data_IF_069975549523
#
_entry.id   IF_069975549523
#
_cell.length_a   1.000
_cell.length_b   1.000
_cell.length_c   1.000
_cell.angle_alpha   90.00
_cell.angle_beta   90.00
_cell.angle_gamma   90.00
#
_symmetry.space_group_name_H-M   'P 1'
#
loop_
_entity.id
_entity.type
_entity.pdbx_description
1 polymer ?
#
# COMPACT_ATOMS: atom_id res chain seq x y z
N UNK A 1 -9.03 -19.04 18.78
CA UNK A 1 -8.54 -19.98 17.93
C UNK A 1 -7.25 -20.30 17.74
N UNK A 2 -6.77 -21.49 17.64
CA UNK A 2 -4.56 -21.41 17.56
C UNK A 2 -4.57 -21.74 16.12
N UNK A 3 -3.73 -20.63 15.79
CA UNK A 3 -2.86 -20.89 14.41
C UNK A 3 -1.36 -21.20 14.08
N UNK A 4 -1.15 -22.51 13.70
CA UNK A 4 0.58 -22.25 13.78
C UNK A 4 0.61 -22.13 12.09
N UNK A 5 1.67 -21.49 11.65
CA UNK A 5 2.00 -20.69 10.14
C UNK A 5 3.56 -21.52 10.13
N UNK A 6 4.17 -21.67 8.94
CA UNK A 6 5.29 -21.88 8.25
C UNK A 6 5.40 -21.68 6.73
N UNK A 7 5.87 -21.04 6.39
CA UNK A 7 5.94 -20.66 4.86
C UNK A 7 6.80 -22.15 4.49
N UNK A 8 6.43 -22.54 3.44
CA UNK A 8 6.81 -24.01 3.16
C UNK A 8 7.34 -23.49 1.37
N UNK A 9 7.82 -22.23 1.61
CA UNK A 9 8.38 -22.09 -0.33
C UNK A 9 7.56 -22.10 -1.32
N UNK A 10 5.93 -22.37 -1.23
CA UNK A 10 5.34 -22.88 -2.62
C UNK A 10 5.26 -21.69 -3.71
N UNK A 11 5.91 -20.24 -3.53
CA UNK A 11 6.01 -19.27 -4.48
C UNK A 11 4.62 -18.75 -4.40
N UNK A 12 3.27 -19.24 -3.88
CA UNK A 12 1.93 -18.32 -4.16
C UNK A 12 1.87 -17.07 -3.82
N UNK A 13 2.22 -16.54 -2.51
CA UNK A 13 2.33 -14.83 -2.30
C UNK A 13 3.50 -14.78 -2.89
N UNK A 14 4.28 -14.96 -3.56
CA UNK A 14 5.18 -14.17 -4.32
C UNK A 14 5.28 -14.37 -5.75
N UNK A 15 4.07 -15.04 -6.20
CA UNK A 15 3.85 -14.59 -7.58
C UNK A 15 2.86 -13.95 -8.31
N UNK A 16 2.91 -12.53 -9.17
CA UNK A 16 1.64 -11.84 -9.32
C UNK A 16 1.06 -11.00 -8.34
N UNK A 17 1.82 -10.60 -6.96
CA UNK A 17 1.70 -10.32 -6.47
C UNK A 17 2.51 -8.58 -5.77
N UNK A 18 1.35 -7.61 -5.87
CA UNK A 18 2.09 -5.90 -5.74
C UNK A 18 2.70 -6.50 -4.33
N UNK A 19 4.39 -6.25 -3.48
CA UNK A 19 4.53 -6.13 -2.48
C UNK A 19 4.61 -4.58 -1.78
N UNK A 20 3.90 -4.03 -0.70
CA UNK A 20 4.00 -2.65 -0.58
C UNK A 20 5.33 -2.73 0.29
N UNK A 21 5.94 -1.31 0.07
CA UNK A 21 7.36 -1.11 0.35
C UNK A 21 7.26 0.09 1.31
N UNK A 22 8.13 0.38 2.15
CA UNK A 22 8.70 1.40 3.40
C UNK A 22 9.35 2.21 2.08
N UNK A 23 9.55 3.58 2.03
CA UNK A 23 10.30 4.01 1.63
C UNK A 23 11.78 3.90 1.46
N UNK A 24 12.34 3.27 2.13
CA UNK A 24 13.51 2.73 2.29
C UNK A 24 13.90 1.65 1.14
N UNK A 25 12.58 0.81 1.41
CA UNK A 25 12.46 -0.32 0.75
C UNK A 25 12.37 0.09 -0.92
N UNK A 26 11.72 0.93 -1.10
CA UNK A 26 11.29 1.19 -2.32
C UNK A 26 12.37 2.10 -2.76
N UNK A 27 13.33 2.54 -2.26
CA UNK A 27 14.53 2.98 -2.64
C UNK A 27 15.92 2.08 -3.17
N UNK A 28 15.76 1.11 -2.35
CA UNK A 28 16.74 -0.03 -2.26
C UNK A 28 15.73 -1.29 -3.51
N UNK A 29 14.73 -0.94 -3.44
CA UNK A 29 14.33 -1.92 -4.82
C UNK A 29 14.45 -1.62 -6.10
N UNK A 30 14.11 -0.02 -6.75
CA UNK A 30 14.83 0.85 -7.45
C UNK A 30 16.17 0.70 -7.84
N UNK A 31 16.96 0.67 -6.87
CA UNK A 31 18.70 0.54 -6.85
C UNK A 31 19.21 -0.93 -7.32
N UNK A 32 18.20 -1.74 -6.80
CA UNK A 32 18.45 -3.46 -7.48
C UNK A 32 17.85 -3.74 -8.97
N UNK A 33 17.32 -2.47 -9.78
CA UNK A 33 16.46 -2.89 -10.86
C UNK A 33 15.64 -3.22 -10.76
N UNK A 34 14.58 -2.83 -9.53
CA UNK A 34 13.35 -3.29 -9.79
C UNK A 34 12.53 -2.61 -10.35
N UNK A 35 11.16 -2.94 -10.52
CA UNK A 35 10.13 -1.68 -10.83
C UNK A 35 9.04 -1.44 -9.61
N UNK A 36 8.81 -0.16 -9.85
CA UNK A 36 7.63 0.30 -8.49
C UNK A 36 6.57 1.10 -8.78
N UNK A 37 4.98 0.51 -8.65
CA UNK A 37 3.68 0.81 -9.16
C UNK A 37 3.59 1.46 -7.39
N UNK A 38 3.00 3.01 -7.90
CA UNK A 38 2.32 3.56 -7.16
C UNK A 38 0.75 3.36 -7.13
N UNK A 39 0.53 3.06 -5.95
CA UNK A 39 -1.42 3.03 -5.71
C UNK A 39 -1.88 3.71 -4.87
N UNK A 40 -2.79 4.81 -5.15
CA UNK A 40 -2.97 5.87 -4.70
C UNK A 40 -4.62 5.53 -4.43
N UNK A 41 -5.48 5.86 -3.19
CA UNK A 41 -6.50 6.22 -2.67
C UNK A 41 -6.87 7.40 -1.66
N UNK A 42 -7.86 7.87 -1.36
CA UNK A 42 -8.04 8.51 -0.59
C UNK A 42 -9.44 8.53 -0.51
N UNK A 43 -10.10 9.62 1.03
CA UNK A 43 -10.96 9.59 1.56
C UNK A 43 -11.45 11.31 1.77
N UNK A 44 -12.02 11.39 1.73
CA UNK A 44 -12.55 13.30 2.34
C UNK A 44 -12.84 13.24 3.57
N UNK A 45 -12.48 14.48 3.98
CA UNK A 45 -12.55 14.73 6.22
C UNK A 45 -13.94 14.56 6.27
N UNK A 46 -15.36 14.23 5.80
CA UNK A 46 -16.61 14.38 6.11
C UNK A 46 -16.43 12.76 6.43
N UNK A 47 -15.53 12.16 5.94
CA UNK A 47 -15.47 10.55 6.34
C UNK A 47 -16.00 10.04 4.78
N UNK A 48 -16.48 10.35 3.65
CA UNK A 48 -17.18 10.39 2.35
C UNK A 48 -16.01 9.31 1.99
N UNK A 49 -15.92 7.78 1.71
CA UNK A 49 -14.92 6.86 1.19
C UNK A 49 -14.19 5.92 2.49
N UNK A 50 -15.11 6.45 3.91
CA UNK A 50 -14.05 5.38 5.04
C UNK A 50 -15.36 5.15 5.61
N UNK A 51 -15.44 3.72 6.18
CA UNK A 51 -15.78 2.87 7.25
C UNK A 51 -15.15 3.64 8.29
N UNK A 52 -16.22 4.35 9.35
CA UNK A 52 -15.68 4.86 10.70
C UNK A 52 -15.13 3.97 11.51
N UNK A 53 -14.98 2.74 11.95
CA UNK A 53 -14.14 2.04 12.49
C UNK A 53 -12.80 1.75 11.69
N UNK A 54 -12.86 2.05 10.68
CA UNK A 54 -11.39 2.44 10.68
C UNK A 54 -10.56 3.71 9.95
N UNK A 55 -11.40 4.61 10.38
CA UNK A 55 -10.94 5.74 10.41
C UNK A 55 -9.53 6.06 11.43
N UNK A 56 -9.49 5.80 12.30
CA UNK A 56 -7.60 6.39 12.88
C UNK A 56 -7.07 5.56 12.17
N UNK A 57 -6.88 4.60 11.67
CA UNK A 57 -5.77 3.38 10.92
C UNK A 57 -5.64 4.09 10.06
N UNK A 58 -6.32 4.48 9.08
CA UNK A 58 -6.37 4.42 7.63
C UNK A 58 -5.61 6.55 7.85
N UNK A 59 -6.65 7.47 8.83
CA UNK A 59 -6.12 9.05 8.44
C UNK A 59 -4.18 8.93 9.40
N UNK A 60 -4.18 7.88 10.21
CA UNK A 60 -2.35 8.07 10.23
C UNK A 60 -1.55 7.22 9.34
N UNK A 61 -1.67 6.77 8.39
CA UNK A 61 -1.29 6.53 7.89
C UNK A 61 -1.62 7.16 6.12
N UNK A 62 -1.91 8.33 6.06
CA UNK A 62 -2.48 9.26 4.89
C UNK A 62 -2.08 10.54 4.71
N UNK A 63 -1.70 11.54 4.07
CA UNK A 63 -1.32 12.71 4.12
C UNK A 63 -2.79 13.61 4.03
N UNK A 64 -2.45 14.69 4.83
CA UNK A 64 -3.78 15.42 5.02
C UNK A 64 -3.89 16.57 4.20
N UNK A 65 -4.38 16.61 2.81
CA UNK A 65 -4.21 17.07 1.30
C UNK A 65 -5.87 18.34 1.28
N UNK A 66 -6.08 19.10 -0.06
CA UNK A 66 -6.84 19.99 -0.02
C UNK A 66 -7.52 19.29 -1.70
N UNK A 67 -8.59 18.93 -1.64
CA UNK A 67 -9.25 19.11 -3.33
C UNK A 67 -10.47 19.67 -2.78
N UNK A 68 -10.29 20.87 -4.17
CA UNK A 68 -11.16 21.90 -4.59
C UNK A 68 -11.24 22.88 -2.81
N UNK A 69 -12.79 22.97 -2.48
CA UNK A 69 -12.64 23.33 -1.18
C UNK A 69 -12.88 22.24 0.09
N UNK A 70 -12.24 21.62 -0.05
CA UNK A 70 -12.33 20.30 0.82
C UNK A 70 -11.06 19.90 1.19
N UNK A 71 -10.96 18.89 2.47
CA UNK A 71 -9.93 18.47 2.99
C UNK A 71 -10.34 17.29 2.62
N UNK A 72 -9.13 16.46 2.29
CA UNK A 72 -9.08 14.90 2.19
C UNK A 72 -7.80 13.99 2.62
N UNK A 73 -7.79 13.30 2.98
CA UNK A 73 -6.74 11.73 3.25
C UNK A 73 -6.03 11.53 2.25
N UNK A 74 -4.77 11.37 1.52
CA UNK A 74 -4.89 10.63 0.79
C UNK A 74 -3.92 9.48 1.43
N UNK A 75 -3.50 8.06 1.03
CA UNK A 75 -3.17 6.95 1.32
C UNK A 75 -2.12 7.04 -0.15
N UNK A 76 -0.54 6.57 0.13
CA UNK A 76 -0.03 6.22 -0.66
C UNK A 76 0.70 5.40 -0.68
N UNK A 77 0.80 3.99 -1.65
CA UNK A 77 1.48 2.68 -1.54
C UNK A 77 2.52 2.64 -2.57
N UNK A 78 3.75 2.76 -2.31
CA UNK A 78 4.64 2.24 -3.20
C UNK A 78 4.87 1.07 -3.31
N UNK A 79 4.81 -0.33 -4.41
CA UNK A 79 5.07 -1.31 -4.14
C UNK A 79 5.95 -1.82 -5.14
N UNK A 80 6.13 -2.91 -4.79
CA UNK A 80 7.32 -3.65 -5.90
C UNK A 80 6.16 -3.73 -6.72
N UNK A 81 6.40 -4.03 -8.20
CA UNK A 81 5.72 -3.97 -9.05
C UNK A 81 6.04 -5.69 -9.69
N UNK A 82 5.26 -6.87 -9.61
CA UNK A 82 5.61 -7.97 -9.81
C UNK A 82 4.77 -8.59 -11.37
N UNK A 83 4.75 -8.70 -11.87
CA UNK A 83 3.65 -9.59 -13.10
C UNK A 83 4.94 -11.00 -13.18
N UNK A 84 4.08 -11.66 -12.45
CA UNK A 84 4.95 -13.20 -12.62
C UNK A 84 5.33 -13.49 -11.34
N UNK A 85 6.70 -14.15 -11.11
CA UNK A 85 7.41 -14.44 -10.16
C UNK A 85 8.50 -13.17 -9.68
N UNK A 86 8.05 -13.05 -8.44
CA UNK A 86 8.74 -11.99 -7.64
C UNK A 86 10.45 -12.34 -7.85
N UNK A 87 10.99 -11.09 -8.54
CA UNK A 87 12.46 -10.96 -8.84
C UNK A 87 13.60 -11.63 -8.04
N UNK A 88 13.56 -11.65 -7.03
CA UNK A 88 14.22 -12.60 -5.60
C UNK A 88 14.14 -14.19 -5.50
N UNK A 89 12.78 -14.22 -6.05
CA UNK A 89 12.53 -15.45 -6.38
C UNK A 89 13.87 -16.39 -6.72
N UNK A 90 13.88 -17.60 -6.66
CA UNK A 90 15.13 -18.55 -7.53
C UNK A 90 14.05 -19.68 -8.17
N UNK A 91 14.47 -20.15 -8.64
CA UNK A 91 14.03 -21.76 -9.63
C UNK A 91 13.41 -22.78 -8.62
N UNK A 92 13.45 -22.51 -7.18
CA UNK A 92 13.19 -23.47 -6.05
C UNK A 92 11.72 -22.75 -5.71
N UNK A 93 11.88 -21.73 -5.58
CA UNK A 93 10.87 -21.00 -5.35
C UNK A 93 11.29 -19.60 -3.54
N UNK A 94 12.39 -20.17 -3.37
CA UNK A 94 13.02 -19.67 -2.54
C UNK A 94 13.49 -18.42 -2.54
N UNK A 95 13.18 -16.85 -1.65
CA UNK A 95 13.51 -16.14 -1.78
C UNK A 95 14.88 -15.80 -1.90
N UNK A 96 15.94 -15.06 -2.37
CA UNK A 96 17.11 -15.08 -2.31
C UNK A 96 17.84 -13.70 -1.62
N UNK A 97 16.66 -13.35 -1.04
CA UNK A 97 17.14 -11.83 0.26
C UNK A 97 16.67 -11.84 1.30
N UNK A 98 15.76 -13.55 1.94
CA UNK A 98 15.48 -13.75 3.40
C UNK A 98 15.91 -12.18 4.34
N UNK A 99 17.20 -12.40 4.41
CA UNK A 99 17.37 -11.20 5.55
C UNK A 99 17.11 -9.60 5.26
N UNK A 100 16.94 -9.16 3.76
CA UNK A 100 16.54 -7.60 3.37
C UNK A 100 15.30 -7.96 2.37
N UNK A 101 14.14 -8.93 2.91
CA UNK A 101 12.82 -9.11 2.70
C UNK A 101 11.98 -7.80 2.82
N UNK A 102 11.06 -7.19 2.30
CA UNK A 102 10.31 -6.15 2.63
C UNK A 102 9.46 -6.43 3.70
N UNK A 103 9.10 -5.45 4.67
CA UNK A 103 8.55 -5.92 6.61
C UNK A 103 7.03 -6.22 5.80
N UNK A 104 6.50 -5.98 4.44
CA UNK A 104 5.06 -6.94 4.60
C UNK A 104 5.12 -8.36 4.44
N UNK A 105 6.40 -9.03 3.71
CA UNK A 105 7.22 -10.35 3.30
C UNK A 105 7.65 -10.84 4.67
N UNK A 106 8.08 -9.87 5.35
CA UNK A 106 8.62 -10.56 6.79
C UNK A 106 7.39 -11.01 7.59
N UNK A 107 6.38 -10.18 7.45
CA UNK A 107 5.10 -10.61 8.55
C UNK A 107 3.85 -11.22 7.96
N UNK A 108 4.23 -11.98 6.97
CA UNK A 108 3.54 -12.92 6.28
C UNK A 108 3.16 -14.26 7.45
N UNK A 109 2.05 -14.50 7.58
CA UNK A 109 0.70 -14.58 6.56
C UNK A 109 0.10 -13.03 7.89
N UNK A 110 0.62 -12.24 8.34
CA UNK A 110 -0.45 -11.34 9.04
C UNK A 110 -0.44 -10.06 8.78
N UNK A 111 -1.88 -9.44 9.16
CA UNK A 111 -2.16 -8.39 8.27
C UNK A 111 -1.05 -6.40 8.84
N UNK A 112 -0.74 -6.12 8.33
CA UNK A 112 -0.55 -4.44 8.45
C UNK A 112 -2.35 -4.05 9.25
N UNK A 113 -3.39 -4.18 8.74
CA UNK A 113 -3.95 -3.39 9.40
C UNK A 113 -4.80 -3.91 10.49
N UNK A 114 -4.67 -3.31 11.86
CA UNK A 114 -5.03 -4.20 12.89
C UNK A 114 -6.83 -4.19 12.94
N UNK A 115 -7.47 -3.72 12.01
CA UNK A 115 -9.14 -4.39 11.95
C UNK A 115 -9.13 -5.16 11.17
N UNK A 116 -8.35 -6.65 10.65
CA UNK A 116 -8.12 -7.46 9.50
C UNK A 116 -7.63 -8.76 10.61
N UNK A 117 -8.23 -9.27 10.74
CA UNK A 117 -8.09 -10.62 11.86
C UNK A 117 -7.48 -11.56 10.72
N UNK A 118 -5.92 -12.26 10.55
CA UNK A 118 -5.82 -13.26 10.21
C UNK A 118 -6.98 -14.51 9.89
N UNK A 119 -7.17 -14.87 8.46
CA UNK A 119 -8.11 -15.35 7.67
C UNK A 119 -7.33 -16.63 6.85
N UNK A 120 -7.25 -17.56 7.63
CA UNK A 120 -5.79 -18.43 6.65
C UNK A 120 -6.95 -18.78 5.51
N UNK A 121 -8.35 -18.82 5.31
CA UNK A 121 -9.05 -19.65 4.48
C UNK A 121 -9.22 -18.27 2.59
N UNK A 122 -8.77 -17.49 3.43
CA UNK A 122 -8.14 -16.45 1.98
C UNK A 122 -6.95 -16.54 1.44
N UNK A 123 -5.96 -16.80 2.59
CA UNK A 123 -4.50 -16.82 1.83
C UNK A 123 -4.04 -17.88 0.94
N UNK A 124 -3.60 -17.62 0.12
CA UNK A 124 -3.18 -19.26 -1.13
C UNK A 124 -2.15 -19.80 -0.67
N UNK A 125 -1.42 -19.51 0.69
CA UNK A 125 -0.19 -21.10 1.48
C UNK A 125 -1.40 -22.20 1.42
N UNK A 126 -0.15 -23.03 0.69
CA UNK A 126 -0.95 -24.83 1.01
C UNK A 126 -1.82 -25.17 2.60
N UNK A 127 -2.10 -25.86 2.84
CA UNK A 127 -2.37 -26.55 3.91
C UNK A 127 -1.59 -26.47 4.59
N UNK A 128 0.07 -27.63 3.55
CA UNK A 128 0.65 -27.63 5.21
C UNK A 128 1.53 -26.91 5.63
N UNK A 129 1.19 -25.50 5.01
CA UNK A 129 1.95 -24.08 5.78
C UNK A 129 1.23 -23.41 7.18
N UNK A 130 -0.22 -24.67 7.29
CA UNK A 130 -1.04 -24.37 8.55
C UNK A 130 -1.22 -25.33 9.36
N UNK A 131 -0.50 -26.42 8.96
CA UNK A 131 -0.31 -27.81 10.27
C UNK A 131 1.06 -27.46 10.83
N UNK A 132 2.17 -27.30 9.97
CA UNK A 132 3.41 -27.13 9.98
C UNK A 132 3.43 -25.75 10.76
N UNK A 133 4.89 -25.95 11.39
CA UNK A 133 5.31 -24.51 12.13
C UNK A 133 5.18 -24.50 13.61
N UNK A 134 5.75 -23.35 13.73
CA UNK A 134 5.71 -22.71 15.67
C UNK A 134 4.01 -21.77 15.52
N UNK A 135 3.68 -22.37 16.55
CA UNK A 135 2.44 -21.52 16.85
C UNK A 135 2.13 -20.18 16.80
N UNK A 136 1.88 -20.13 15.88
CA UNK A 136 1.42 -18.59 15.42
C UNK A 136 0.50 -17.19 16.39
N UNK A 137 -0.57 -18.32 16.40
CA UNK A 137 -1.74 -17.20 17.44
C UNK A 137 -2.11 -18.61 18.77
N UNK A 138 -1.86 -18.00 19.40
CA UNK A 138 -3.08 -19.37 20.72
C UNK A 138 -3.81 -17.96 21.78
N UNK A 139 -4.68 -19.38 22.05
CA UNK A 139 -5.88 -18.33 22.61
C UNK A 139 -6.46 -16.84 21.99
N UNK A 140 -6.34 -16.92 20.84
CA UNK A 140 -6.48 -15.38 19.84
C UNK A 140 -5.35 -14.29 19.93
N UNK A 141 -4.59 -14.21 20.32
CA UNK A 141 -3.24 -14.00 20.23
C UNK A 141 -2.12 -13.84 19.55
N UNK A 142 -1.34 -12.93 19.13
CA UNK A 142 0.30 -13.14 18.41
C UNK A 142 0.87 -13.47 19.56
N UNK A 143 1.86 -14.79 19.83
CA UNK A 143 2.68 -15.40 20.51
C UNK A 143 4.06 -14.91 20.21
N UNK A 144 4.53 -14.61 18.78
CA UNK A 144 5.76 -14.29 18.13
C UNK A 144 5.89 -12.78 18.40
N UNK A 145 6.54 -12.39 19.84
CA UNK A 145 7.12 -10.84 20.18
C UNK A 145 8.07 -10.48 18.67
N UNK A 146 8.39 -11.27 18.38
CA UNK A 146 9.63 -10.67 17.51
C UNK A 146 8.70 -9.52 16.33
N UNK A 147 7.71 -10.71 15.37
CA UNK A 147 6.73 -10.66 14.34
C UNK A 147 5.79 -9.33 14.83
N UNK A 148 5.61 -9.36 16.32
CA UNK A 148 4.60 -8.46 16.63
C UNK A 148 5.68 -6.47 16.47
N UNK A 149 7.00 -7.00 16.83
CA UNK A 149 7.53 -5.64 16.31
C UNK A 149 7.60 -5.97 15.16
N UNK A 150 7.70 -6.57 14.03
CA UNK A 150 8.01 -6.10 12.70
C UNK A 150 7.03 -5.73 12.04
N UNK A 151 5.44 -5.90 12.52
CA UNK A 151 4.32 -5.41 12.71
C UNK A 151 3.85 -3.72 13.27
N UNK A 152 4.65 -3.68 14.35
CA UNK A 152 4.37 -2.01 14.66
C UNK A 152 5.56 -1.41 13.65
N UNK A 153 6.58 -1.78 13.71
CA UNK A 153 7.47 -1.05 12.29
C UNK A 153 7.19 -0.92 11.03
N UNK A 154 6.01 -1.97 10.40
CA UNK A 154 5.63 -1.96 9.11
C UNK A 154 4.88 -0.54 9.40
N UNK A 155 3.63 -0.74 10.14
CA UNK A 155 3.10 0.65 10.55
C UNK A 155 3.53 1.90 11.36
N UNK A 156 4.35 1.97 11.19
CA UNK A 156 5.69 3.00 11.94
C UNK A 156 5.81 3.74 10.88
N UNK A 157 6.63 3.00 9.56
CA UNK A 157 7.23 3.31 8.26
C UNK A 157 5.98 3.84 7.83
N UNK A 158 5.10 2.73 7.79
CA UNK A 158 3.72 4.04 6.67
C UNK A 158 3.34 5.24 7.68
N UNK A 159 3.40 5.86 8.64
CA UNK A 159 3.45 7.08 9.40
C UNK A 159 4.46 7.79 8.83
N UNK A 160 5.87 7.26 9.01
CA UNK A 160 6.84 7.88 8.57
C UNK A 160 7.08 8.91 7.65
N UNK A 161 6.72 7.86 6.63
CA UNK A 161 6.89 7.90 4.77
C UNK A 161 6.17 8.99 3.86
N UNK A 162 4.76 8.76 5.09
CA UNK A 162 3.77 9.08 3.94
C UNK A 162 3.46 11.26 3.45
N UNK A 163 4.53 11.73 4.41
CA UNK A 163 5.10 13.13 3.80
C UNK A 163 5.94 12.95 2.41
N UNK A 164 6.84 12.17 2.38
CA UNK A 164 8.01 11.88 1.80
C UNK A 164 7.28 11.25 0.30
N UNK A 165 5.91 10.37 0.62
CA UNK A 165 5.65 9.70 -0.37
C UNK A 165 5.14 10.97 -1.37
N UNK A 166 3.50 11.41 -0.62
CA UNK A 166 3.53 12.78 -0.98
C UNK A 166 4.33 13.90 -2.04
N UNK A 167 5.54 14.33 -1.44
CA UNK A 167 6.16 15.03 -2.29
C UNK A 167 6.89 14.52 -2.91
N UNK A 168 7.05 13.33 -2.80
CA UNK A 168 7.89 12.38 -4.68
C UNK A 168 6.89 12.12 -5.11
N UNK A 169 5.33 12.09 -5.20
CA UNK A 169 4.08 12.03 -5.70
C UNK A 169 4.19 13.28 -6.96
N UNK A 170 4.54 14.57 -6.21
CA UNK A 170 4.17 16.13 -6.36
C UNK A 170 5.91 16.08 -7.39
N UNK A 171 6.88 15.55 -7.52
CA UNK A 171 7.79 15.63 -8.16
C UNK A 171 7.38 14.92 -9.67
N UNK A 172 6.71 14.21 -9.11
CA UNK A 172 6.27 12.47 -10.42
C UNK A 172 4.97 13.42 -11.04
N UNK A 173 4.59 14.40 -10.98
CA UNK A 173 3.18 14.85 -10.97
C UNK A 173 1.55 13.80 -10.80
N UNK A 174 1.97 12.98 -9.71
CA UNK A 174 0.80 12.06 -9.55
C UNK A 174 -0.03 12.73 -8.26
N UNK A 175 -1.60 13.62 -9.06
CA UNK A 175 -2.31 13.97 -8.31
C UNK A 175 -3.60 13.65 -8.49
N UNK A 176 -3.73 12.44 -9.00
CA UNK A 176 -5.14 11.99 -9.07
C UNK A 176 -4.99 10.81 -8.09
N UNK A 177 -5.89 10.48 -7.09
CA UNK A 177 -6.10 9.33 -6.45
C UNK A 177 -7.37 8.85 -6.31
N UNK A 178 -7.87 7.75 -6.05
CA UNK A 178 -8.91 7.21 -6.20
C UNK A 178 -10.23 7.42 -5.30
N UNK A 179 -11.28 7.69 -4.91
CA UNK A 179 -12.02 7.27 -3.54
C UNK A 179 -11.78 5.98 -3.39
N UNK A 180 -12.04 5.81 -1.70
CA UNK A 180 -11.27 4.64 -1.10
C UNK A 180 -12.83 3.88 -1.11
N UNK A 181 -12.89 2.59 -1.40
CA UNK A 181 -14.21 1.82 -1.76
C UNK A 181 -14.32 1.80 -2.93
N UNK A 182 -13.68 2.53 -3.82
CA UNK A 182 -14.33 2.73 -4.92
C UNK A 182 -13.05 2.20 -5.87
N UNK A 183 -11.92 2.66 -5.84
CA UNK A 183 -10.72 1.85 -6.17
C UNK A 183 -9.80 2.45 -6.33
N UNK A 184 -8.75 2.13 -7.16
CA UNK A 184 -7.05 2.27 -7.01
C UNK A 184 -6.88 3.21 -8.53
N UNK A 185 -6.15 4.07 -7.89
CA UNK A 185 -5.55 5.07 -9.32
C UNK A 185 -3.92 4.08 -9.44
N UNK A 186 -3.40 3.78 -10.02
CA UNK A 186 -2.35 2.75 -10.50
C UNK A 186 -1.26 3.64 -11.25
N UNK A 187 -0.36 4.23 -10.64
CA UNK A 187 0.96 4.69 -11.74
C UNK A 187 2.10 3.84 -11.79
N UNK A 188 2.74 3.54 -12.81
CA UNK A 188 3.72 3.41 -13.52
C UNK A 188 5.14 4.51 -13.32
N UNK A 189 5.82 5.08 -12.97
CA UNK A 189 6.69 5.77 -12.93
C UNK A 189 7.83 5.39 -13.79
N UNK A 190 8.65 6.13 -14.61
CA UNK A 190 9.93 6.29 -15.26
C UNK A 190 10.87 5.99 -13.88
N UNK A 191 11.58 4.53 -13.88
CA UNK A 191 12.35 4.68 -12.73
C UNK A 191 13.49 5.43 -11.92
N UNK A 192 14.08 5.72 -13.48
CA UNK A 192 15.32 6.90 -13.40
C UNK A 192 14.54 7.91 -12.73
N UNK A 193 13.86 8.62 -13.11
CA UNK A 193 12.94 9.84 -12.43
C UNK A 193 12.72 9.53 -11.30
N UNK A 194 11.61 8.40 -10.90
CA UNK A 194 11.73 8.54 -9.50
C UNK A 194 12.98 8.08 -8.27
N UNK A 195 13.80 6.77 -9.08
CA UNK A 195 14.58 7.34 -8.08
C UNK A 195 15.65 8.67 -7.85
N UNK A 196 15.63 9.37 -8.67
CA UNK A 196 16.28 10.46 -8.63
C UNK A 196 15.23 11.27 -8.01
N UNK A 197 14.11 11.65 -7.59
CA UNK A 197 13.14 12.16 -7.04
C UNK A 197 13.63 11.72 -5.17
N UNK A 198 13.76 11.05 -5.16
CA UNK A 198 13.55 9.84 -4.00
C UNK A 198 14.99 10.27 -3.17
N UNK A 199 15.91 10.54 -4.15
CA UNK A 199 17.25 10.75 -3.57
C UNK A 199 17.33 12.28 -3.49
N UNK A 200 16.54 13.07 -4.06
CA UNK A 200 16.31 14.89 -3.81
C UNK A 200 15.82 14.26 -2.32
N UNK A 201 14.12 13.98 -2.66
CA UNK A 201 13.58 14.69 -1.10
C UNK A 201 14.32 14.07 -0.06
N UNK A 202 15.03 13.01 0.15
CA UNK A 202 15.78 12.29 0.91
C UNK A 202 16.81 13.60 1.62
N UNK A 203 17.41 14.40 0.93
CA UNK A 203 18.04 15.23 1.07
C UNK A 203 17.82 16.87 1.35
N UNK A 204 16.17 16.90 1.64
CA UNK A 204 15.58 18.05 1.65
C UNK A 204 14.90 18.18 3.44
N UNK A 205 14.75 19.38 3.63
CA UNK A 205 13.71 19.24 4.69
C UNK A 205 11.69 19.41 3.75
N UNK A 206 10.97 18.61 4.30
CA UNK A 206 9.60 18.51 3.78
C UNK A 206 9.48 19.70 4.08
N UNK A 207 8.92 20.69 3.15
CA UNK A 207 7.73 21.48 3.41
C UNK A 207 6.48 21.39 4.00
N UNK A 208 6.01 21.89 4.69
CA UNK A 208 4.10 22.16 5.06
C UNK A 208 3.51 22.61 3.83
N UNK A 209 3.78 22.74 2.88
CA UNK A 209 3.04 22.54 1.52
C UNK A 209 1.97 21.78 1.74
N UNK A 210 0.88 22.18 1.11
CA UNK A 210 -0.45 21.42 0.89
C UNK A 210 -0.26 21.07 -0.49
N UNK A 211 -0.70 19.65 -0.70
CA UNK A 211 -0.71 19.47 -2.26
C UNK A 211 -2.07 19.44 -2.47
N UNK A 212 -2.38 19.77 -3.90
CA UNK A 212 -3.90 20.16 -4.56
C UNK A 212 -3.80 18.46 -5.13
N UNK A 213 -5.02 17.87 -4.54
CA UNK A 213 -5.38 16.12 -5.13
C UNK A 213 -6.85 16.32 -5.62
N UNK A 214 -6.85 15.46 -6.97
CA UNK A 214 -8.21 15.24 -7.56
C UNK A 214 -8.72 13.70 -7.17
N UNK A 215 -9.99 13.60 -6.82
CA UNK A 215 -10.83 12.03 -7.32
C UNK A 215 -10.92 11.47 -8.42
N UNK A 216 -10.44 10.44 -8.98
CA UNK A 216 -10.65 9.21 -9.82
C UNK A 216 -12.20 8.66 -9.51
N UNK A 217 -13.15 8.74 -9.84
CA UNK A 217 -14.24 7.77 -9.27
C UNK A 217 -14.57 7.30 -10.45
N UNK A 218 -15.26 5.91 -10.32
CA UNK A 218 -15.93 4.71 -11.24
C UNK A 218 -17.04 4.84 -11.77
N UNK A 219 -17.88 6.49 -11.23
CA UNK A 219 -19.31 6.74 -11.96
C UNK A 219 -19.72 7.76 -11.56
N UNK A 220 -20.78 8.32 -12.31
CA UNK A 220 -21.32 9.90 -12.29
C UNK A 220 -22.21 10.31 -10.75
N UNK A 221 -22.51 8.59 -9.96
CA UNK A 221 -23.44 9.05 -8.93
C UNK A 221 -22.52 8.83 -7.63
N UNK A 222 -20.82 8.17 -7.89
CA UNK A 222 -20.04 9.21 -6.94
C UNK A 222 -19.40 9.98 -7.12
N UNK A 223 -19.00 10.28 -8.89
CA UNK A 223 -18.90 11.54 -9.04
C UNK A 223 -19.36 12.84 -8.11
N UNK A 224 -20.71 12.70 -8.04
CA UNK A 224 -22.15 13.55 -7.74
C UNK A 224 -22.18 13.75 -6.18
N UNK A 225 -21.54 12.53 -5.30
CA UNK A 225 -21.27 12.63 -4.13
C UNK A 225 -20.04 13.69 -3.37
N UNK A 226 -18.85 13.73 -4.17
CA UNK A 226 -17.60 14.09 -4.12
C UNK A 226 -17.97 15.73 -4.99
N UNK A 227 -18.21 15.48 -5.98
CA UNK A 227 -18.41 17.21 -6.02
C UNK A 227 -19.60 18.00 -4.89
N UNK A 228 -20.60 17.39 -4.08
CA UNK A 228 -21.13 18.03 -3.73
C UNK A 228 -20.97 18.36 -2.18
N UNK A 229 -19.58 17.27 -1.50
CA UNK A 229 -18.47 17.30 -0.79
C UNK A 229 -17.69 19.14 -0.90
N UNK A 230 -17.72 19.15 -2.31
CA UNK A 230 -16.82 20.39 -2.07
C UNK A 230 -15.23 19.66 -3.08
N UNK A 231 -15.07 18.70 -3.26
CA UNK A 231 -13.81 18.09 -3.47
C UNK A 231 -14.18 17.82 -5.04
N UNK A 232 -12.71 17.91 -6.06
CA UNK A 232 -12.43 18.05 -7.37
C UNK A 232 -12.50 16.44 -7.98
N UNK A 233 -12.96 16.42 -8.84
CA UNK A 233 -13.60 14.76 -9.50
C UNK A 233 -12.94 15.05 -11.02
N UNK A 234 -12.45 13.70 -11.50
CA UNK A 234 -12.37 13.49 -12.61
C UNK A 234 -13.18 11.78 -13.06
N UNK A 235 -13.75 11.89 -14.15
CA UNK A 235 -14.19 10.58 -14.75
C UNK A 235 -13.39 10.48 -16.26
N UNK A 236 -12.80 11.53 -16.63
CA UNK A 236 -11.86 11.20 -17.66
C UNK A 236 -10.81 9.75 -17.67
N UNK A 237 -10.92 9.20 -19.19
CA UNK A 237 -9.65 8.11 -19.05
C UNK A 237 -8.41 8.54 -19.38
N UNK A 238 -7.45 8.14 -18.25
CA UNK A 238 -6.29 9.05 -17.78
C UNK A 238 -5.07 8.19 -18.86
N UNK A 239 -4.39 9.22 -19.16
CA UNK A 239 -3.39 8.96 -20.29
C UNK A 239 -1.76 8.79 -19.58
N UNK A 240 -1.69 9.16 -18.34
CA UNK A 240 -0.76 8.77 -16.91
C UNK A 240 -0.75 7.37 -16.20
N UNK A 241 -2.28 7.47 -15.89
CA UNK A 241 -2.23 6.34 -14.58
C UNK A 241 -3.67 5.05 -15.34
N UNK A 242 -3.86 3.93 -14.79
CA UNK A 242 -4.89 2.80 -14.85
C UNK A 242 -5.76 3.42 -13.24
N UNK A 243 -7.06 3.49 -14.09
CA UNK A 243 -8.03 3.10 -12.51
C UNK A 243 -8.70 1.83 -12.49
N UNK A 244 -8.34 1.59 -11.51
CA UNK A 244 -8.61 0.28 -10.59
C UNK A 244 -9.58 0.05 -10.11
N UNK A 245 -10.90 -0.50 -10.65
CA UNK A 245 -12.26 -0.06 -9.67
C UNK A 245 -12.39 -1.39 -9.31
N UNK A 246 -13.36 -1.34 -7.66
CA UNK A 246 -13.78 -2.01 -7.08
C UNK A 246 -14.63 -2.44 -7.09
N UNK A 247 -15.60 -1.72 -7.67
CA UNK A 247 -16.98 -2.32 -8.25
C UNK A 247 -16.95 -3.59 -9.13
N UNK A 248 -17.87 -4.50 -8.52
CA UNK A 248 -17.91 -5.60 -9.63
C UNK A 248 -18.45 -5.17 -10.89
N UNK A 249 -17.80 -5.57 -11.97
CA UNK A 249 -17.81 -5.65 -13.02
C UNK A 249 -19.30 -6.18 -13.80
#
# INVERSE_FOLDING_TARGET
MNTAFSCVGCGKCCNDHHVPLTLTEARMWAADGGQVIVLVEGFLGNGLGLPVQQREHAERRSVEVRSGASEAFVAITFAAYNVGPCRNLDEDNLCRIYERRPLVCRIYPMEINPHIPLNPAIKECPPESWEKGPDLILGGELVDQELAGLIQRSRQADRDDIRAKDAICALLDIRTTALKGDGFTAYLPDMSAFATVIDHVAQQPLTNASSDWQFHVSGDDIAGQVLAAGAEVTTETPLNYAFISLRAA
#
